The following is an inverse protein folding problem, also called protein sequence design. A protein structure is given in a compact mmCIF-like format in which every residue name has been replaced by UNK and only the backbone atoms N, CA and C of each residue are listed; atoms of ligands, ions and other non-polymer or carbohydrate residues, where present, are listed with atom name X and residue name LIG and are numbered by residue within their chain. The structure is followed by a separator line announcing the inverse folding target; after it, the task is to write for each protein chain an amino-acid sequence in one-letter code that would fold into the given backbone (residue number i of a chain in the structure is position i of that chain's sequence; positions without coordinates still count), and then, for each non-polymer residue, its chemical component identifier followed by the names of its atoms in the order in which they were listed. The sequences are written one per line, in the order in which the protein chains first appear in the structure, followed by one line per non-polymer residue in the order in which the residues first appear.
data_IF_991723934598
#
_entry.id   IF_991723934598
#
_cell.length_a   1.000
_cell.length_b   1.000
_cell.length_c   1.000
_cell.angle_alpha   90.00
_cell.angle_beta   90.00
_cell.angle_gamma   90.00
#
_symmetry.space_group_name_H-M   'P 1'
#
loop_
_entity.id
_entity.type
_entity.pdbx_description
1 polymer ?
#
# COMPACT_ATOMS: atom_id res chain seq x y z
N UNK A 1 -14.57 -16.97 8.05
CA UNK A 1 -13.53 -16.33 6.85
C UNK A 1 -14.18 -15.97 5.91
N UNK A 2 -14.29 -17.32 4.70
CA UNK A 2 -14.87 -16.95 3.32
C UNK A 2 -16.18 -16.14 3.39
N UNK A 3 -17.48 -15.99 4.54
CA UNK A 3 -18.91 -15.62 4.91
C UNK A 3 -18.48 -14.04 4.90
N UNK A 4 -17.48 -13.80 5.76
CA UNK A 4 -17.23 -12.55 6.47
C UNK A 4 -16.15 -11.78 5.50
N UNK A 5 -15.90 -12.01 4.98
CA UNK A 5 -15.16 -11.18 3.46
C UNK A 5 -16.02 -11.13 2.29
N UNK A 6 -16.39 -12.14 2.41
CA UNK A 6 -17.71 -12.37 1.20
C UNK A 6 -19.14 -11.49 1.25
N UNK A 7 -19.60 -10.61 3.00
CA UNK A 7 -20.45 -10.79 2.99
C UNK A 7 -21.78 -11.68 2.95
N UNK A 8 -21.36 -13.33 3.14
CA UNK A 8 -22.56 -14.00 3.06
C UNK A 8 -22.16 -14.87 4.54
N UNK A 9 -23.67 -14.90 4.58
CA UNK A 9 -23.99 -15.78 6.14
C UNK A 9 -23.61 -17.06 5.80
N UNK A 10 -23.72 -17.82 4.56
CA UNK A 10 -23.89 -19.13 3.95
C UNK A 10 -22.63 -19.68 3.25
N UNK A 11 -21.75 -20.34 2.64
CA UNK A 11 -20.89 -20.67 1.51
C UNK A 11 -20.88 -22.12 1.89
N UNK A 12 -21.04 -23.10 0.73
CA UNK A 12 -21.17 -24.14 0.45
C UNK A 12 -19.59 -24.20 0.52
N UNK A 13 -19.20 -25.90 0.63
CA UNK A 13 -17.80 -26.11 0.91
C UNK A 13 -17.21 -26.51 -1.00
N UNK A 14 -17.99 -26.58 -1.91
CA UNK A 14 -17.75 -26.70 -3.32
C UNK A 14 -18.18 -24.63 -4.31
N UNK A 15 -18.95 -23.78 -3.15
CA UNK A 15 -18.58 -22.97 -3.59
C UNK A 15 -17.57 -22.19 -4.04
N UNK A 16 -17.78 -21.92 -5.41
CA UNK A 16 -16.68 -20.83 -5.88
C UNK A 16 -16.52 -19.33 -5.62
N UNK A 17 -15.31 -19.36 -4.88
CA UNK A 17 -15.03 -18.11 -4.20
C UNK A 17 -15.21 -16.28 -5.01
N UNK A 18 -15.15 -16.71 -6.40
CA UNK A 18 -14.59 -15.75 -7.51
C UNK A 18 -16.26 -15.59 -8.24
N UNK A 19 -17.27 -16.64 -8.15
CA UNK A 19 -18.39 -16.60 -8.74
C UNK A 19 -19.28 -15.95 -7.47
N UNK A 20 -18.52 -16.14 -6.80
CA UNK A 20 -19.62 -15.34 -5.30
C UNK A 20 -19.33 -13.68 -5.60
N UNK A 21 -18.41 -13.37 -6.03
CA UNK A 21 -17.94 -11.83 -5.87
C UNK A 21 -16.46 -11.97 -5.80
N UNK A 22 -15.87 -12.91 -5.12
CA UNK A 22 -14.08 -12.80 -4.68
C UNK A 22 -13.48 -11.78 -5.79
N UNK A 23 -12.85 -11.10 -5.50
CA UNK A 23 -11.38 -10.46 -6.63
C UNK A 23 -10.23 -10.64 -5.71
N UNK A 24 -8.91 -9.95 -6.55
CA UNK A 24 -7.96 -10.47 -6.20
C UNK A 24 -7.43 -9.62 -4.64
N UNK A 25 -8.49 -8.77 -4.52
CA UNK A 25 -8.07 -7.27 -3.03
C UNK A 25 -8.67 -8.52 -1.95
N UNK A 26 -9.94 -9.08 -1.87
CA UNK A 26 -10.49 -9.98 -0.97
C UNK A 26 -9.82 -11.45 -1.28
N UNK A 27 -9.16 -11.89 -1.86
CA UNK A 27 -8.29 -13.33 -2.16
C UNK A 27 -6.57 -12.90 -1.57
N UNK A 28 -6.61 -11.74 -1.74
CA UNK A 28 -5.08 -11.49 -0.91
C UNK A 28 -5.45 -11.45 0.87
N UNK A 29 -6.52 -10.84 1.06
CA UNK A 29 -6.78 -10.43 2.63
C UNK A 29 -6.91 -11.70 2.90
N UNK A 30 -7.91 -12.57 2.63
CA UNK A 30 -7.98 -14.22 2.52
C UNK A 30 -6.72 -15.27 3.19
N UNK A 31 -5.72 -15.11 1.98
CA UNK A 31 -4.55 -15.63 2.22
C UNK A 31 -3.70 -15.09 3.20
N UNK A 32 -3.39 -14.24 3.28
CA UNK A 32 -2.81 -13.31 4.57
C UNK A 32 -3.45 -13.57 5.90
N UNK A 33 -4.92 -13.39 5.90
CA UNK A 33 -5.28 -14.12 6.86
C UNK A 33 -4.99 -15.82 7.07
N UNK A 34 -5.06 -16.50 6.36
CA UNK A 34 -4.77 -17.95 6.49
C UNK A 34 -3.88 -18.19 7.07
N UNK A 35 -2.78 -17.63 6.53
CA UNK A 35 -1.56 -17.95 6.58
C UNK A 35 -0.95 -17.12 8.07
N UNK A 36 -1.95 -16.20 8.63
CA UNK A 36 -1.35 -15.50 10.25
C UNK A 36 -2.09 -16.41 11.03
N UNK A 37 -3.41 -16.97 10.89
CA UNK A 37 -4.43 -17.83 11.64
C UNK A 37 -3.76 -19.03 11.79
N UNK A 38 -3.66 -19.96 10.97
CA UNK A 38 -2.98 -21.27 10.47
C UNK A 38 -1.39 -21.52 10.76
N UNK A 39 -0.50 -20.63 10.55
CA UNK A 39 0.56 -20.41 10.03
C UNK A 39 1.21 -20.95 8.69
N UNK A 40 0.06 -21.34 8.02
CA UNK A 40 0.53 -21.86 6.27
C UNK A 40 1.16 -20.61 5.40
N UNK A 41 1.62 -20.91 4.50
CA UNK A 41 2.39 -20.37 3.13
C UNK A 41 1.57 -19.79 2.27
N UNK A 42 0.15 -20.10 2.19
CA UNK A 42 -0.60 -20.14 1.16
C UNK A 42 -0.51 -18.61 -0.10
N UNK A 43 -0.31 -18.51 -1.36
CA UNK A 43 -0.15 -17.62 -2.18
C UNK A 43 -1.58 -17.07 -2.79
N UNK A 44 -1.54 -15.89 -3.09
CA UNK A 44 -3.17 -15.59 -4.20
C UNK A 44 -3.32 -16.34 -5.11
N UNK A 45 -2.10 -16.81 -5.68
CA UNK A 45 -2.04 -18.16 -7.19
C UNK A 45 -2.62 -18.91 -6.32
N UNK A 46 -2.13 -19.49 -5.56
CA UNK A 46 -3.01 -20.86 -5.28
C UNK A 46 -4.38 -20.86 -4.90
N UNK A 47 -4.71 -19.64 -4.49
CA UNK A 47 -6.17 -19.37 -3.80
C UNK A 47 -7.13 -19.34 -5.69
N UNK A 48 -6.42 -18.73 -6.70
CA UNK A 48 -7.09 -18.66 -8.20
C UNK A 48 -6.90 -20.38 -8.34
N UNK A 49 -5.77 -20.96 -8.00
CA UNK A 49 -6.24 -22.67 -8.58
C UNK A 49 -7.05 -23.21 -7.53
N UNK A 50 -7.17 -23.10 -6.25
CA UNK A 50 -8.11 -23.44 -5.28
C UNK A 50 -9.17 -22.90 -5.20
N UNK A 51 -9.96 -22.66 -5.78
CA UNK A 51 -11.21 -21.57 -5.70
C UNK A 51 -12.36 -22.07 -5.15
N UNK A 52 -12.38 -22.86 -4.15
CA UNK A 52 -13.50 -23.13 -3.29
C UNK A 52 -12.64 -23.62 -1.77
N UNK A 53 -13.66 -23.83 -0.67
CA UNK A 53 -13.06 -24.00 0.49
C UNK A 53 -12.59 -25.37 0.94
N UNK A 54 -12.84 -26.23 0.21
CA UNK A 54 -12.74 -28.04 -0.09
C UNK A 54 -11.87 -27.77 -0.61
N UNK A 55 -11.34 -27.72 -1.89
CA UNK A 55 -9.92 -27.33 -2.63
C UNK A 55 -8.48 -26.29 -1.71
N UNK A 56 -9.20 -25.79 -1.02
CA UNK A 56 -8.72 -24.64 -0.40
C UNK A 56 -7.97 -25.42 1.15
N UNK A 57 -8.55 -26.09 1.71
CA UNK A 57 -8.44 -27.19 2.97
C UNK A 57 -7.28 -27.91 2.49
N UNK A 58 -7.78 -28.90 1.51
CA UNK A 58 -6.92 -30.20 0.78
C UNK A 58 -5.64 -29.29 0.38
N UNK A 59 -5.30 -28.50 0.25
CA UNK A 59 -3.93 -27.83 -0.79
C UNK A 59 -3.14 -27.28 0.43
N UNK A 60 -4.15 -26.84 2.00
CA UNK A 60 -3.18 -26.60 2.67
C UNK A 60 -3.11 -27.21 4.00
N UNK A 61 -3.84 -28.32 3.71
CA UNK A 61 -3.35 -30.40 4.39
C UNK A 61 -2.07 -30.57 3.78
N UNK A 62 -2.23 -30.82 2.86
CA UNK A 62 -1.09 -30.97 1.24
C UNK A 62 0.22 -30.14 2.13
N UNK A 63 0.60 -29.03 2.40
CA UNK A 63 1.11 -27.98 2.22
C UNK A 63 1.86 -28.23 3.67
N UNK A 64 1.27 -28.44 4.62
CA UNK A 64 1.56 -29.09 6.16
C UNK A 64 2.28 -30.30 6.24
N UNK A 65 1.93 -31.20 5.30
CA UNK A 65 2.51 -32.40 4.93
C UNK A 65 3.78 -32.39 4.28
N UNK A 66 4.52 -31.42 3.56
CA UNK A 66 5.92 -31.21 3.26
C UNK A 66 6.32 -30.26 4.18
N UNK A 67 7.37 -30.49 4.83
CA UNK A 67 8.58 -29.58 5.25
C UNK A 67 9.23 -28.48 4.28
N UNK A 68 8.42 -27.91 3.32
CA UNK A 68 8.81 -26.79 2.45
C UNK A 68 8.00 -25.97 2.72
N UNK A 69 7.58 -25.12 3.56
CA UNK A 69 6.57 -24.35 3.58
C UNK A 69 7.56 -23.20 4.05
N UNK A 70 8.92 -23.26 4.57
CA UNK A 70 10.20 -21.89 4.63
C UNK A 70 10.01 -20.94 4.05
N UNK A 71 9.81 -21.43 3.02
CA UNK A 71 10.21 -20.13 1.37
C UNK A 71 8.97 -18.51 0.99
N UNK A 72 7.98 -19.22 2.16
CA UNK A 72 6.65 -18.31 1.58
C UNK A 72 6.28 -17.75 3.03
N UNK A 73 7.08 -17.27 3.96
CA UNK A 73 7.74 -16.33 4.85
C UNK A 73 7.49 -15.06 4.60
N UNK A 74 6.13 -14.47 4.64
CA UNK A 74 6.04 -13.14 3.95
C UNK A 74 7.16 -11.96 5.15
N UNK A 75 7.57 -10.86 4.67
CA UNK A 75 8.20 -10.20 5.39
C UNK A 75 8.26 -9.75 6.63
N UNK A 76 9.32 -10.33 7.43
CA UNK A 76 9.75 -10.57 9.22
C UNK A 76 10.46 -9.55 9.10
N UNK A 77 10.17 -8.46 10.37
CA UNK A 77 10.46 -7.60 11.06
C UNK A 77 11.84 -7.94 10.91
N UNK A 78 12.72 -7.29 10.39
CA UNK A 78 14.18 -7.28 10.64
C UNK A 78 14.92 -6.37 11.39
N UNK A 79 16.17 -6.26 11.54
CA UNK A 79 16.62 -4.99 12.02
C UNK A 79 16.71 -3.91 10.87
N UNK A 80 16.70 -2.49 11.23
CA UNK A 80 16.64 -1.76 10.46
C UNK A 80 18.02 -1.48 10.15
N UNK A 81 18.15 -1.47 8.49
CA UNK A 81 19.86 -1.13 8.20
C UNK A 81 19.71 0.54 8.34
N UNK A 82 21.25 0.77 8.70
CA UNK A 82 21.68 1.90 9.06
C UNK A 82 21.38 2.91 7.30
N UNK A 83 21.29 2.45 6.29
CA UNK A 83 21.25 2.60 5.33
C UNK A 83 20.17 1.89 4.63
N UNK A 84 19.00 3.10 4.17
CA UNK A 84 17.28 2.38 3.52
C UNK A 84 17.72 2.10 1.89
N UNK A 85 17.90 1.35 1.25
CA UNK A 85 17.66 1.14 0.28
C UNK A 85 16.59 1.24 -0.51
N UNK A 86 16.74 1.71 -1.70
CA UNK A 86 15.44 2.13 -3.04
C UNK A 86 14.59 0.68 -3.03
N UNK A 87 13.42 0.46 -3.39
CA UNK A 87 12.74 -0.78 -3.70
C UNK A 87 13.20 -0.59 -5.31
N UNK A 88 13.31 -1.90 -6.27
CA UNK A 88 13.14 -1.74 -7.56
C UNK A 88 12.27 -0.61 -8.42
N UNK A 89 10.88 -0.81 -7.69
CA UNK A 89 9.94 0.37 -7.86
C UNK A 89 10.56 1.69 -7.80
N UNK A 90 10.90 2.12 -6.42
CA UNK A 90 11.38 3.45 -6.20
C UNK A 90 12.69 4.09 -6.96
N UNK A 91 13.77 2.81 -7.18
CA UNK A 91 14.79 2.92 -8.55
C UNK A 91 14.25 3.79 -9.34
N UNK A 92 13.66 2.88 -10.19
CA UNK A 92 13.05 2.89 -11.38
C UNK A 92 12.16 4.53 -11.64
N UNK A 93 11.64 5.00 -10.57
CA UNK A 93 10.66 6.75 -10.84
C UNK A 93 11.83 7.37 -10.32
N UNK A 94 12.70 7.19 -9.19
CA UNK A 94 13.63 8.13 -9.10
C UNK A 94 14.67 8.41 -10.43
N UNK A 95 15.07 7.09 -11.04
CA UNK A 95 15.76 7.68 -12.20
C UNK A 95 15.04 8.63 -13.58
N UNK A 96 13.86 8.06 -14.02
CA UNK A 96 12.87 8.18 -14.66
C UNK A 96 12.64 10.46 -14.35
N UNK A 97 12.37 10.56 -12.85
CA UNK A 97 12.58 11.90 -12.65
C UNK A 97 13.90 12.41 -12.76
N UNK A 98 15.21 11.83 -12.52
CA UNK A 98 16.40 12.77 -12.77
C UNK A 98 16.81 12.69 -14.37
N UNK A 99 15.82 12.10 -15.07
CA UNK A 99 15.67 12.33 -16.32
C UNK A 99 15.15 13.64 -17.25
N UNK A 100 13.72 13.47 -16.66
CA UNK A 100 12.80 14.59 -16.70
C UNK A 100 12.51 15.39 -15.43
N UNK A 101 13.29 16.49 -14.80
CA UNK A 101 13.40 16.64 -13.51
C UNK A 101 11.81 17.62 -13.11
N UNK A 102 11.07 17.98 -14.41
CA UNK A 102 9.64 19.04 -14.20
C UNK A 102 8.49 18.11 -14.92
N UNK A 103 8.66 17.15 -14.88
CA UNK A 103 7.48 15.82 -15.35
C UNK A 103 6.66 15.62 -14.40
N UNK A 104 5.49 16.20 -14.33
CA UNK A 104 4.44 15.40 -13.58
C UNK A 104 3.69 14.63 -13.74
N UNK A 105 4.63 13.59 -14.40
CA UNK A 105 4.00 12.12 -14.99
C UNK A 105 3.74 11.39 -13.81
N UNK A 106 4.01 11.19 -12.94
CA UNK A 106 4.10 10.74 -11.61
C UNK A 106 3.13 11.41 -10.49
N UNK A 107 2.78 12.24 -10.75
CA UNK A 107 1.87 12.89 -9.76
C UNK A 107 0.82 11.88 -9.60
N UNK A 108 0.42 12.24 -8.15
CA UNK A 108 -1.14 11.40 -8.50
C UNK A 108 -2.50 12.38 -7.33
N UNK A 109 -2.48 13.76 -8.18
CA UNK A 109 -3.49 14.57 -7.09
C UNK A 109 -5.15 13.97 -7.19
N UNK A 110 -5.43 14.05 -6.09
CA UNK A 110 -6.67 14.26 -5.84
C UNK A 110 -7.54 15.61 -5.23
N UNK A 111 -8.71 15.51 -5.41
CA UNK A 111 -9.73 16.82 -5.12
C UNK A 111 -10.46 16.38 -3.90
N UNK A 112 -10.88 17.16 -3.30
CA UNK A 112 -11.51 16.41 -2.16
C UNK A 112 -12.61 17.77 -1.85
N UNK A 113 -14.10 17.87 -2.10
CA UNK A 113 -14.81 19.10 -1.84
C UNK A 113 -15.38 18.84 -0.18
N UNK A 114 -15.18 19.60 0.23
CA UNK A 114 -15.84 19.53 1.40
C UNK A 114 -17.27 20.85 1.50
N UNK A 115 -18.13 20.44 2.21
CA UNK A 115 -19.34 21.43 2.30
C UNK A 115 -19.83 21.67 3.95
N UNK A 116 -20.04 22.49 4.15
CA UNK A 116 -19.90 23.43 5.12
C UNK A 116 -19.02 24.12 5.87
N UNK A 117 -18.79 24.16 7.16
CA UNK A 117 -18.09 25.32 7.60
C UNK A 117 -16.44 23.93 8.22
N UNK A 118 -15.72 24.36 7.09
CA UNK A 118 -14.50 23.97 7.41
C UNK A 118 -13.36 24.49 8.20
N UNK A 119 -12.81 23.69 9.26
CA UNK A 119 -11.95 24.35 10.41
C UNK A 119 -10.60 23.76 9.55
N UNK A 120 -9.93 24.81 8.90
CA UNK A 120 -8.53 24.89 8.51
C UNK A 120 -7.61 24.55 9.48
N UNK A 121 -7.72 24.75 10.89
CA UNK A 121 -6.78 24.25 12.05
C UNK A 121 -6.03 22.91 11.97
N UNK A 122 -7.74 22.36 12.22
CA UNK A 122 -7.99 21.20 13.09
C UNK A 122 -7.50 20.17 11.15
N UNK A 123 -8.07 20.62 10.45
CA UNK A 123 -7.40 20.26 9.06
C UNK A 123 -5.96 19.79 8.71
N UNK A 124 -5.20 21.00 9.20
CA UNK A 124 -4.04 21.04 9.31
C UNK A 124 -3.36 20.01 10.08
N UNK A 125 -4.18 20.30 11.22
CA UNK A 125 -3.15 19.24 12.68
C UNK A 125 -3.70 17.98 11.93
N UNK A 126 -4.71 17.51 11.78
CA UNK A 126 -5.37 16.40 10.84
C UNK A 126 -3.68 16.19 9.87
N UNK A 127 -3.67 16.57 9.07
CA UNK A 127 -2.86 16.42 7.68
C UNK A 127 -1.06 15.89 8.16
N UNK A 128 -0.70 16.69 9.06
CA UNK A 128 0.45 16.80 10.07
C UNK A 128 0.58 15.60 10.95
N UNK A 129 -0.68 14.88 11.65
CA UNK A 129 -0.88 13.86 11.89
C UNK A 129 -0.46 12.39 11.06
N UNK A 130 -1.30 12.84 9.86
CA UNK A 130 -0.80 12.07 8.48
C UNK A 130 0.21 11.82 8.13
N UNK A 131 1.10 12.71 8.48
CA UNK A 131 2.22 12.96 8.13
C UNK A 131 3.48 12.58 9.11
N UNK A 132 3.18 12.33 10.17
CA UNK A 132 4.21 12.22 11.40
C UNK A 132 4.02 10.75 11.40
N UNK A 133 2.81 10.22 11.40
CA UNK A 133 2.43 8.52 11.67
C UNK A 133 3.03 8.05 9.75
N UNK A 134 3.30 8.52 9.22
CA UNK A 134 3.56 7.86 7.49
C UNK A 134 4.97 8.06 7.45
N UNK A 135 6.18 7.30 7.03
CA UNK A 135 7.27 7.39 6.98
C UNK A 135 7.31 7.96 5.50
N UNK A 136 7.05 7.56 4.26
CA UNK A 136 7.08 7.80 3.58
C UNK A 136 6.97 9.05 2.70
N UNK A 137 5.63 9.73 3.81
CA UNK A 137 5.61 11.16 3.26
C UNK A 137 6.22 12.12 3.64
N UNK A 138 7.47 11.45 4.74
CA UNK A 138 8.81 12.03 5.04
C UNK A 138 10.01 11.84 4.72
N UNK A 139 10.23 10.86 3.53
CA UNK A 139 10.90 10.30 2.90
C UNK A 139 11.85 10.72 1.75
N UNK A 140 12.87 11.56 1.93
CA UNK A 140 13.10 11.83 0.72
C UNK A 140 14.05 11.09 -0.24
N UNK A 141 15.02 11.44 -1.66
CA UNK A 141 15.78 10.38 -2.05
C UNK A 141 17.32 11.16 -2.21
N UNK A 142 18.10 11.59 -1.44
CA UNK A 142 19.20 12.14 -1.92
C UNK A 142 20.26 11.08 -2.71
N UNK A 143 21.03 11.24 -3.28
CA UNK A 143 22.34 10.55 -4.42
C UNK A 143 23.35 10.88 -3.46
N UNK A 144 24.77 10.03 -3.46
CA UNK A 144 26.13 10.26 -2.77
C UNK A 144 26.46 10.35 -4.16
N UNK A 145 27.79 10.98 -4.24
CA UNK A 145 28.66 11.18 -5.24
C UNK A 145 28.84 9.72 -6.55
N UNK A 146 28.50 9.02 -6.17
CA UNK A 146 28.12 7.68 -6.94
C UNK A 146 26.81 7.53 -7.63
N UNK A 147 26.06 8.60 -7.90
CA UNK A 147 24.92 8.64 -7.91
C UNK A 147 23.62 7.36 -7.72
N UNK A 148 24.30 6.73 -6.31
CA UNK A 148 23.73 5.92 -5.54
C UNK A 148 22.78 6.44 -4.76
N UNK A 149 21.03 6.32 -4.93
CA UNK A 149 20.17 6.92 -3.94
C UNK A 149 19.57 5.81 -2.73
N UNK A 150 19.71 6.65 -1.87
CA UNK A 150 19.05 5.81 -0.70
C UNK A 150 18.00 6.89 -0.45
N UNK A 151 17.05 6.34 0.63
CA UNK A 151 15.72 6.55 1.19
C UNK A 151 16.55 6.97 2.62
N UNK A 152 16.33 8.22 2.70
CA UNK A 152 16.41 9.36 3.84
C UNK A 152 15.24 10.14 4.65
N UNK A 153 14.66 9.00 5.66
CA UNK A 153 13.23 10.01 6.48
C UNK A 153 13.39 10.84 7.40
N UNK A 154 13.17 11.49 7.01
CA UNK A 154 13.05 13.05 7.93
C UNK A 154 12.08 13.02 9.26
N UNK A 155 12.68 13.59 10.38
CA UNK A 155 11.80 14.33 11.19
C UNK A 155 10.08 14.65 10.70
N UNK A 156 9.08 14.29 11.45
CA UNK A 156 7.93 14.67 11.18
C UNK A 156 7.91 16.48 10.91
N UNK A 157 8.91 17.04 12.02
CA UNK A 157 8.65 18.50 12.19
C UNK A 157 9.39 19.20 10.77
N UNK A 158 10.42 18.52 10.37
CA UNK A 158 11.26 19.55 8.89
C UNK A 158 10.44 19.30 7.98
N UNK A 159 9.10 18.35 7.65
CA UNK A 159 8.26 18.37 6.20
C UNK A 159 7.17 19.83 6.50
N UNK A 160 7.61 20.39 5.19
CA UNK A 160 6.73 21.89 4.83
C UNK A 160 7.38 22.99 5.10
N UNK A 161 8.75 22.66 5.48
CA UNK A 161 9.99 24.03 5.75
C UNK A 161 10.31 24.71 4.68
N UNK A 162 10.24 24.18 3.41
CA UNK A 162 11.01 24.27 2.01
C UNK A 162 10.31 25.45 1.47
N UNK A 163 11.02 26.42 1.46
CA UNK A 163 10.24 27.57 0.76
C UNK A 163 9.73 27.39 -0.66
N UNK A 164 8.36 26.59 -0.98
CA UNK A 164 7.71 26.36 -1.75
C UNK A 164 7.64 27.59 -3.22
N UNK A 165 7.63 27.61 -4.22
CA UNK A 165 7.44 28.00 -5.37
C UNK A 165 5.58 28.01 -5.06
N UNK A 166 4.96 27.73 -4.89
CA UNK A 166 3.58 27.53 -4.47
C UNK A 166 2.80 28.47 -5.25
N UNK A 167 2.70 29.04 -6.13
CA UNK A 167 1.83 29.58 -6.70
C UNK A 167 0.24 29.10 -6.42
N UNK A 168 -0.73 29.76 -5.97
CA UNK A 168 -1.65 29.68 -5.72
C UNK A 168 -2.75 29.58 -7.36
N UNK A 169 -3.03 28.56 -7.33
CA UNK A 169 -4.58 28.47 -8.82
C UNK A 169 -5.35 29.65 -8.81
N UNK A 170 -5.38 30.60 -9.77
CA UNK A 170 -6.66 31.81 -9.98
C UNK A 170 -7.75 31.22 -9.42
N UNK A 171 -8.57 32.25 -8.50
CA UNK A 171 -10.17 31.74 -7.96
C UNK A 171 -10.64 31.80 -9.26
N UNK A 172 -11.27 30.75 -9.94
CA UNK A 172 -12.23 31.30 -10.88
C UNK A 172 -13.56 31.75 -10.33
N UNK A 173 -13.60 33.33 -11.23
CA UNK A 173 -14.35 34.41 -11.21
C UNK A 173 -15.71 33.85 -11.08
N UNK A 174 -16.74 34.11 -10.32
CA UNK A 174 -18.17 33.83 -10.00
C UNK A 174 -18.48 34.37 -11.48
N UNK A 175 -19.33 33.87 -11.96
CA UNK A 175 -19.96 34.28 -13.30
C UNK A 175 -21.44 34.91 -12.46
N UNK A 176 -21.75 36.00 -12.74
CA UNK A 176 -23.18 36.66 -11.95
C UNK A 176 -24.08 36.17 -13.50
N UNK A 177 -25.45 36.04 -12.26
CA UNK A 177 -26.40 35.62 -13.19
C UNK A 177 -26.51 35.80 -14.55
#
# INVERSE_FOLDING_TARGET
MFGEVLGRERIGLDDDFFALGGNSLVATQVAARLNADLGCALTVRELFEATTVEALAELIDRAFETEDMDESAGPVAGPRPRALPLSPAQQRIWFLNRFEEDSAGYNMPFVVRMTGVVDTEALRSALADVVARHEVLRTVFPADDDLVARQRILPAEQVGRSPSRWKPLPRRASTPS
#
